data_IF_783837528470
#
_entry.id   IF_783837528470
#
_cell.length_a   1.000
_cell.length_b   1.000
_cell.length_c   1.000
_cell.angle_alpha   90.00
_cell.angle_beta   90.00
_cell.angle_gamma   90.00
#
_symmetry.space_group_name_H-M   'P 1'
#
loop_
_entity.id
_entity.type
_entity.pdbx_description
1 polymer ?
#
# COMPACT_ATOMS: atom_id res chain seq x y z
N UNK A 1 17.58 -10.97 13.44
CA UNK A 1 17.99 -9.69 13.07
C UNK A 1 18.63 -9.24 14.51
N UNK A 2 20.25 -8.80 13.89
CA UNK A 2 20.84 -8.09 15.25
C UNK A 2 19.93 -6.98 16.15
N UNK A 3 19.37 -6.94 16.76
CA UNK A 3 18.75 -5.06 17.81
C UNK A 3 19.86 -4.98 17.83
N UNK A 4 21.21 -3.94 17.54
CA UNK A 4 21.94 -3.43 18.26
C UNK A 4 22.01 -2.03 17.74
N UNK A 5 21.13 -1.73 16.87
CA UNK A 5 21.05 -0.21 16.31
C UNK A 5 19.89 -0.11 17.55
N UNK A 6 20.26 1.39 18.00
CA UNK A 6 19.72 2.28 19.23
C UNK A 6 18.97 3.32 18.50
N UNK A 7 17.59 3.48 18.53
CA UNK A 7 16.13 4.69 18.11
C UNK A 7 16.40 5.06 18.81
N UNK A 8 16.56 6.89 18.63
CA UNK A 8 16.13 7.81 19.76
C UNK A 8 14.77 8.00 19.56
N UNK A 9 13.76 7.73 18.79
CA UNK A 9 12.49 7.45 19.07
C UNK A 9 11.89 6.13 18.34
N UNK A 10 10.32 6.22 18.77
CA UNK A 10 9.89 4.94 18.06
C UNK A 10 9.35 5.06 16.50
N UNK A 11 9.51 6.26 16.33
CA UNK A 11 9.37 6.58 14.65
C UNK A 11 10.50 6.57 13.95
N UNK A 12 11.22 6.41 14.56
CA UNK A 12 12.45 6.08 14.05
C UNK A 12 12.95 4.46 13.70
N UNK A 13 12.67 4.25 14.63
CA UNK A 13 13.07 2.49 14.48
C UNK A 13 11.56 1.84 13.55
N UNK A 14 10.56 2.62 13.38
CA UNK A 14 9.20 1.80 12.50
C UNK A 14 9.84 2.33 11.25
N UNK A 15 10.23 3.71 10.75
CA UNK A 15 10.86 3.96 9.45
C UNK A 15 12.42 3.57 9.21
N UNK A 16 12.54 2.55 9.85
CA UNK A 16 14.29 2.37 9.68
C UNK A 16 14.36 1.87 8.24
N UNK A 17 15.69 1.93 8.20
CA UNK A 17 16.05 1.41 6.34
C UNK A 17 16.51 0.06 6.62
N UNK A 18 16.91 -0.92 5.91
CA UNK A 18 17.71 -2.11 5.62
C UNK A 18 18.91 -1.89 5.29
N UNK A 19 19.59 -2.37 6.11
CA UNK A 19 21.10 -2.19 5.61
C UNK A 19 20.95 -3.06 3.96
N UNK A 20 22.50 -2.45 3.32
CA UNK A 20 22.67 -3.10 2.12
C UNK A 20 22.53 -4.36 1.74
N UNK A 21 22.22 -4.99 0.91
CA UNK A 21 22.11 -6.69 0.58
C UNK A 21 21.37 -7.40 1.20
N UNK A 22 20.68 -7.01 2.25
CA UNK A 22 19.83 -7.72 3.30
C UNK A 22 18.98 -8.27 1.89
N UNK A 23 18.25 -7.94 1.59
CA UNK A 23 17.54 -8.55 -0.15
C UNK A 23 17.72 -8.21 -1.09
N UNK A 24 18.10 -9.39 -2.16
CA UNK A 24 18.24 -9.43 -3.12
C UNK A 24 17.35 -9.38 -4.24
N UNK A 25 16.82 -8.07 -4.75
CA UNK A 25 15.74 -8.07 -5.46
C UNK A 25 15.77 -8.42 -6.74
N UNK A 26 15.23 -9.11 -7.56
CA UNK A 26 14.73 -10.01 -8.72
C UNK A 26 14.87 -8.83 -9.87
N UNK A 27 15.49 -8.39 -10.48
CA UNK A 27 15.83 -7.51 -11.56
C UNK A 27 15.33 -8.23 -13.15
N UNK A 28 14.88 -8.97 -13.44
CA UNK A 28 14.59 -9.49 -14.62
C UNK A 28 13.49 -9.08 -14.91
N UNK A 29 13.06 -8.22 -16.06
CA UNK A 29 12.00 -8.44 -17.11
C UNK A 29 10.90 -9.10 -16.67
N UNK A 30 9.85 -8.24 -16.47
CA UNK A 30 8.39 -8.72 -15.66
C UNK A 30 8.52 -9.49 -14.75
N UNK A 31 9.48 -9.22 -13.70
CA UNK A 31 9.15 -9.91 -12.36
C UNK A 31 8.43 -9.01 -11.64
N UNK A 32 7.71 -9.20 -10.60
CA UNK A 32 6.94 -8.82 -9.71
C UNK A 32 7.38 -9.30 -8.56
N UNK A 33 7.49 -8.69 -7.62
CA UNK A 33 8.38 -9.01 -6.52
C UNK A 33 7.61 -8.34 -5.20
N UNK A 34 7.62 -8.85 -3.82
CA UNK A 34 6.74 -8.56 -2.73
C UNK A 34 7.24 -7.13 -2.78
N UNK A 35 5.94 -6.17 -2.44
CA UNK A 35 6.18 -4.93 -2.16
C UNK A 35 6.83 -4.44 -0.34
N UNK A 36 6.84 -5.42 0.60
CA UNK A 36 7.12 -5.48 1.43
C UNK A 36 7.32 -7.01 2.61
N UNK A 37 7.77 -6.66 3.54
CA UNK A 37 8.38 -8.22 4.77
C UNK A 37 6.74 -8.03 5.33
N UNK A 38 6.06 -8.99 5.28
CA UNK A 38 5.11 -9.20 6.06
C UNK A 38 4.22 -10.69 5.92
N UNK A 39 3.07 -10.46 6.47
CA UNK A 39 2.37 -11.69 5.92
C UNK A 39 1.28 -11.91 5.19
N UNK A 40 1.10 -12.58 3.89
CA UNK A 40 0.27 -12.86 3.55
C UNK A 40 -0.76 -13.03 4.19
N UNK A 41 -2.09 -12.16 4.52
CA UNK A 41 -3.33 -12.76 4.65
C UNK A 41 -4.40 -13.43 3.53
N UNK A 42 -4.52 -12.72 2.55
CA UNK A 42 -5.35 -12.92 1.42
C UNK A 42 -4.61 -12.72 -0.23
N UNK A 43 -5.13 -13.34 -1.07
CA UNK A 43 -5.05 -13.16 -2.54
C UNK A 43 -5.67 -14.33 -3.39
N UNK A 44 -5.64 -13.49 -4.66
CA UNK A 44 -6.66 -13.96 -5.43
C UNK A 44 -6.97 -13.37 -6.78
N UNK A 45 -7.91 -13.88 -7.48
CA UNK A 45 -8.86 -12.96 -8.62
C UNK A 45 -10.32 -11.67 -7.87
N UNK A 46 -9.72 -11.23 -8.63
CA UNK A 46 -11.29 -10.45 -8.38
C UNK A 46 -11.85 -10.50 -8.67
N UNK A 47 -13.21 -10.72 -7.79
CA UNK A 47 -14.36 -11.87 -8.47
C UNK A 47 -15.68 -10.80 -8.10
N UNK A 48 -16.23 -10.22 -8.90
CA UNK A 48 -17.53 -9.76 -8.56
C UNK A 48 -17.30 -8.02 -8.64
N UNK A 49 -16.67 -7.57 -8.79
CA UNK A 49 -15.50 -6.49 -8.59
C UNK A 49 -15.60 -6.21 -6.55
N UNK A 50 -14.96 -7.10 -6.49
CA UNK A 50 -14.79 -7.64 -4.84
C UNK A 50 -13.48 -7.96 -4.84
N UNK A 51 -12.53 -7.82 -3.73
CA UNK A 51 -11.91 -8.50 -2.90
C UNK A 51 -11.94 -9.35 -1.65
N UNK A 52 -11.60 -10.39 -1.68
CA UNK A 52 -11.64 -11.09 0.20
C UNK A 52 -11.18 -10.26 1.10
N UNK A 53 -11.51 -10.13 1.85
CA UNK A 53 -11.26 -9.55 2.79
C UNK A 53 -10.56 -10.63 4.29
N UNK A 54 -11.74 -11.62 4.59
CA UNK A 54 -11.28 -12.68 5.24
C UNK A 54 -12.43 -13.48 4.73
N UNK A 55 -12.42 -14.63 5.54
CA UNK A 55 -13.14 -15.85 5.02
C UNK A 55 -14.66 -15.32 4.87
N UNK A 56 -15.47 -15.38 4.21
CA UNK A 56 -16.91 -15.09 4.27
C UNK A 56 -17.04 -13.57 4.20
N UNK A 57 -16.26 -12.36 4.07
CA UNK A 57 -16.15 -11.02 3.99
C UNK A 57 -15.30 -10.49 2.74
N UNK A 58 -16.13 -10.05 1.79
CA UNK A 58 -15.42 -8.97 0.78
C UNK A 58 -15.50 -7.51 0.83
N UNK A 59 -14.60 -6.80 0.40
CA UNK A 59 -14.46 -5.55 0.34
C UNK A 59 -14.72 -4.69 -0.98
N UNK A 60 -15.47 -4.12 -1.20
CA UNK A 60 -16.04 -3.60 -3.02
C UNK A 60 -14.50 -2.81 -3.48
N UNK A 61 -14.00 -3.33 -4.77
CA UNK A 61 -12.90 -2.59 -4.78
C UNK A 61 -12.96 -1.24 -5.30
N UNK A 62 -14.11 -1.13 -6.03
CA UNK A 62 -14.27 0.28 -5.72
C UNK A 62 -14.63 1.42 -4.91
N UNK A 63 -15.17 0.71 -3.61
CA UNK A 63 -15.11 1.50 -2.55
C UNK A 63 -13.30 1.72 -1.75
N UNK A 64 -12.17 0.62 -1.87
CA UNK A 64 -11.20 0.45 -1.72
C UNK A 64 -10.43 1.89 -2.82
N UNK A 65 -10.53 2.09 -4.26
CA UNK A 65 -10.30 3.21 -4.60
C UNK A 65 -11.07 4.39 -4.92
N UNK A 66 -11.71 4.74 -3.77
CA UNK A 66 -12.48 6.10 -3.65
C UNK A 66 -13.49 6.22 -4.48
N UNK A 67 -14.08 5.20 -4.75
CA UNK A 67 -15.20 5.29 -6.09
C UNK A 67 -14.66 5.91 -7.37
N UNK A 68 -13.46 5.75 -7.65
CA UNK A 68 -12.90 5.95 -9.20
C UNK A 68 -13.44 4.73 -10.02
N UNK A 69 -14.74 4.73 -10.37
CA UNK A 69 -15.12 3.69 -11.44
C UNK A 69 -13.95 3.60 -12.81
N UNK A 70 -13.17 4.74 -13.24
CA UNK A 70 -11.76 4.35 -14.03
C UNK A 70 -11.10 3.50 -13.87
N UNK A 71 -10.85 3.84 -12.39
CA UNK A 71 -9.68 2.70 -12.05
C UNK A 71 -10.53 1.87 -11.94
N UNK A 72 -11.73 1.41 -11.15
CA UNK A 72 -12.25 0.00 -10.91
C UNK A 72 -11.91 -0.87 -11.95
N UNK A 73 -12.37 -0.51 -13.24
CA UNK A 73 -12.36 -1.18 -14.52
C UNK A 73 -11.27 -1.91 -14.86
N UNK A 74 -10.34 -0.63 -14.57
CA UNK A 74 -8.98 -1.32 -14.93
C UNK A 74 -8.93 -2.61 -14.24
N UNK A 75 -9.03 -3.00 -12.98
CA UNK A 75 -8.55 -3.80 -12.39
C UNK A 75 -9.84 -5.13 -12.36
N UNK A 76 -11.08 -4.91 -13.27
CA UNK A 76 -11.84 -5.84 -13.22
C UNK A 76 -10.97 -7.05 -13.78
N UNK A 77 -11.33 -8.08 -12.93
CA UNK A 77 -10.96 -9.70 -13.93
C UNK A 77 -9.47 -9.91 -13.36
N UNK A 78 -8.58 -8.55 -12.70
CA UNK A 78 -7.09 -8.61 -12.03
C UNK A 78 -7.16 -9.64 -10.96
N UNK A 79 -5.64 -9.40 -10.33
CA UNK A 79 -5.35 -10.41 -9.21
C UNK A 79 -5.03 -9.21 -7.98
N UNK A 80 -5.45 -9.68 -7.22
CA UNK A 80 -4.89 -8.96 -5.31
C UNK A 80 -3.70 -10.12 -4.89
N UNK A 81 -3.13 -9.10 -4.22
CA UNK A 81 -2.59 -9.97 -3.04
C UNK A 81 -2.68 -8.69 -1.31
N UNK A 82 -3.04 -9.16 -0.38
CA UNK A 82 -2.70 -8.02 0.72
C UNK A 82 -2.21 -8.68 1.72
N UNK A 83 -0.83 -7.81 2.16
CA UNK A 83 0.12 -8.04 2.98
C UNK A 83 0.00 -7.63 4.58
N UNK A 84 -0.19 -8.16 5.32
CA UNK A 84 0.07 -7.58 6.94
C UNK A 84 1.42 -7.30 7.00
N UNK A 85 1.57 -5.86 7.66
CA UNK A 85 2.91 -5.76 8.21
C UNK A 85 2.79 -5.74 10.02
N UNK A 86 3.40 -6.13 11.12
CA UNK A 86 2.73 -6.34 12.41
C UNK A 86 4.36 -4.92 12.68
N UNK A 87 3.77 -4.31 13.96
CA UNK A 87 4.54 -3.68 14.34
C UNK A 87 6.21 -3.67 14.62
N UNK A 88 6.59 -4.60 14.60
CA UNK A 88 7.90 -5.29 14.57
C UNK A 88 8.58 -5.43 13.05
N UNK A 89 7.65 -5.26 12.40
CA UNK A 89 8.32 -6.15 10.70
C UNK A 89 8.93 -4.72 10.16
N UNK A 90 9.53 -4.35 8.96
CA UNK A 90 9.96 -3.50 8.47
C UNK A 90 8.82 -2.60 7.11
N UNK A 91 8.84 -1.56 7.70
CA UNK A 91 7.30 -1.07 7.45
C UNK A 91 7.76 0.48 6.32
N UNK A 92 9.21 0.36 5.07
CA UNK A 92 9.36 0.68 4.01
C UNK A 92 8.53 -0.63 2.92
N UNK A 93 7.73 0.21 2.24
CA UNK A 93 7.05 -0.56 1.50
C UNK A 93 7.71 -0.10 -0.51
N UNK A 94 7.60 -1.18 -0.84
CA UNK A 94 8.93 -0.71 -2.15
C UNK A 94 7.83 -1.04 -3.09
N UNK A 95 7.85 -0.28 -4.63
CA UNK A 95 7.40 -0.57 -5.42
C UNK A 95 7.46 -1.83 -6.62
N UNK A 96 6.44 -2.64 -6.54
CA UNK A 96 6.55 -4.08 -6.71
C UNK A 96 7.03 -5.03 -8.04
N UNK A 97 7.05 -3.46 -8.92
CA UNK A 97 7.17 -3.68 -10.43
C UNK A 97 8.02 -2.61 -11.43
N UNK A 98 8.61 -2.83 -12.01
CA UNK A 98 8.77 -1.05 -13.04
C UNK A 98 7.19 -0.47 -13.66
N UNK A 99 6.93 0.79 -12.98
CA UNK A 99 5.90 1.35 -14.05
C UNK A 99 5.87 2.92 -13.39
N UNK A 100 5.39 3.85 -14.62
CA UNK A 100 5.16 4.90 -13.96
C UNK A 100 4.08 5.31 -13.15
N UNK A 101 4.41 5.97 -12.16
CA UNK A 101 3.23 6.48 -11.39
C UNK A 101 1.97 7.39 -12.20
N UNK A 102 1.09 6.99 -12.23
CA UNK A 102 -0.28 8.00 -13.17
C UNK A 102 -1.21 8.24 -12.48
N UNK A 103 -1.33 7.92 -11.06
CA UNK A 103 -2.55 8.97 -10.07
C UNK A 103 -2.35 8.39 -8.99
N UNK A 104 -2.27 9.33 -7.88
CA UNK A 104 -2.25 8.79 -6.00
C UNK A 104 -3.49 9.65 -5.70
N UNK A 105 -4.17 8.88 -4.81
CA UNK A 105 -5.16 9.23 -3.85
C UNK A 105 -4.89 8.87 -2.54
N UNK A 106 -4.95 10.29 -1.95
CA UNK A 106 -5.05 10.35 -0.40
C UNK A 106 -6.83 10.10 0.01
N UNK A 107 -7.01 9.32 0.58
CA UNK A 107 -8.22 9.20 0.98
C UNK A 107 -8.56 8.77 2.77
N UNK A 108 -8.92 10.25 3.07
CA UNK A 108 -9.03 10.25 4.52
C UNK A 108 -9.85 9.21 5.17
N UNK A 109 -10.24 8.80 6.61
CA UNK A 109 -10.24 7.53 7.28
C UNK A 109 -10.32 7.02 8.24
N UNK A 110 -10.81 6.19 9.00
CA UNK A 110 -10.57 5.84 10.41
C UNK A 110 -9.15 5.59 10.30
N UNK A 111 -8.65 4.84 11.20
CA UNK A 111 -7.65 4.33 11.95
C UNK A 111 -7.83 2.95 13.07
N UNK A 112 -8.64 2.29 12.22
CA UNK A 112 -9.01 0.98 13.16
C UNK A 112 -7.83 -0.13 13.17
N UNK A 113 -7.52 -0.92 13.92
CA UNK A 113 -6.59 -1.48 13.35
C UNK A 113 -7.07 -2.59 12.90
N UNK A 114 -6.02 -3.29 12.44
CA UNK A 114 -6.21 -4.04 10.81
C UNK A 114 -5.42 -5.88 11.55
N UNK A 115 -5.18 -6.20 12.44
CA UNK A 115 -5.06 -7.21 13.47
C UNK A 115 -6.17 -7.96 12.33
N UNK A 116 -6.50 -9.59 12.57
CA UNK A 116 -6.67 -10.52 12.13
C UNK A 116 -8.25 -10.70 12.98
N UNK A 117 -8.57 -9.90 14.47
CA UNK A 117 -9.43 -9.98 15.00
C UNK A 117 -10.68 -8.77 14.15
N UNK A 118 -9.63 -7.60 13.89
CA UNK A 118 -10.43 -6.43 13.78
C UNK A 118 -11.20 -6.55 12.00
N UNK A 119 -10.24 -7.53 11.20
CA UNK A 119 -10.72 -8.08 10.42
C UNK A 119 -11.95 -8.70 9.61
N UNK A 120 -11.94 -9.61 10.76
CA UNK A 120 -12.75 -10.14 11.31
C UNK A 120 -14.35 -9.63 11.68
N UNK A 121 -13.85 -8.33 12.48
CA UNK A 121 -15.36 -7.85 12.91
C UNK A 121 -15.65 -6.96 12.32
N UNK A 122 -14.72 -6.26 11.68
CA UNK A 122 -15.05 -4.96 10.71
C UNK A 122 -15.55 -5.37 9.25
N UNK A 123 -16.88 -4.83 8.79
CA UNK A 123 -17.07 -5.13 7.33
C UNK A 123 -16.56 -3.66 6.58
N UNK A 124 -15.53 -4.33 5.51
CA UNK A 124 -14.90 -3.14 4.48
C UNK A 124 -13.87 -2.64 5.65
N UNK A 125 -12.68 -3.02 6.26
CA UNK A 125 -12.07 -2.34 6.89
C UNK A 125 -11.21 -1.35 6.32
N UNK A 126 -11.03 -1.86 5.15
CA UNK A 126 -9.82 -1.09 4.43
C UNK A 126 -10.36 -0.43 3.79
N UNK A 127 -11.64 -0.46 3.15
CA UNK A 127 -12.09 1.17 2.52
C UNK A 127 -12.68 2.09 3.69
N UNK A 128 -12.98 2.04 5.08
CA UNK A 128 -12.98 2.50 6.09
C UNK A 128 -11.56 3.12 6.71
N UNK A 129 -10.70 2.90 6.57
CA UNK A 129 -9.41 3.51 7.00
C UNK A 129 -8.48 4.58 6.26
N UNK A 130 -8.03 5.00 6.66
CA UNK A 130 -7.17 6.34 5.97
C UNK A 130 -6.35 5.25 5.12
N UNK A 131 -6.11 6.25 3.88
CA UNK A 131 -4.99 5.05 2.77
C UNK A 131 -4.59 5.66 1.62
N UNK A 132 -3.80 5.31 1.13
CA UNK A 132 -2.64 5.96 -0.23
C UNK A 132 -3.00 5.27 -1.31
N UNK A 133 -3.50 5.31 -2.11
CA UNK A 133 -3.59 4.53 -3.76
C UNK A 133 -2.50 5.14 -4.69
N UNK A 134 -1.74 4.40 -4.90
CA UNK A 134 -0.56 4.44 -5.85
C UNK A 134 -0.80 3.87 -7.03
N UNK A 135 -1.38 4.56 -8.22
CA UNK A 135 -1.47 3.49 -9.53
C UNK A 135 -0.54 3.32 -10.56
N UNK A 136 -0.11 2.48 -10.98
CA UNK A 136 1.02 2.64 -11.92
C UNK A 136 0.65 1.93 -13.03
N UNK A 137 2.02 2.02 -14.40
CA UNK A 137 1.34 1.60 -15.31
C UNK A 137 2.73 1.43 -16.09
N UNK A 138 2.70 0.08 -16.72
CA UNK A 138 3.86 -0.40 -17.93
C UNK A 138 3.70 -0.80 -18.62
N UNK A 139 3.57 -0.19 -19.87
CA UNK A 139 3.23 -0.52 -20.95
C UNK A 139 1.32 -0.92 -21.09
N UNK A 140 1.04 -1.73 -21.09
CA UNK A 140 -0.41 -1.95 -21.03
C UNK A 140 -0.72 -2.60 -19.87
N UNK A 141 0.32 -2.94 -18.84
CA UNK A 141 0.29 -3.31 -17.49
C UNK A 141 -0.09 -2.38 -16.38
N UNK A 142 -0.74 -2.57 -15.55
CA UNK A 142 -1.77 -2.00 -14.73
C UNK A 142 -1.44 -2.35 -12.96
N UNK A 143 -1.33 -1.93 -12.55
CA UNK A 143 -0.77 -2.24 -10.77
C UNK A 143 -1.23 -0.93 -10.01
N UNK A 144 -1.65 -1.47 -9.02
CA UNK A 144 -1.74 -0.35 -7.73
C UNK A 144 -1.59 -0.95 -6.57
N UNK A 145 -0.25 -0.17 -5.68
CA UNK A 145 -0.37 -0.12 -4.85
C UNK A 145 -0.92 0.51 -3.58
N UNK A 146 -1.62 0.06 -2.80
CA UNK A 146 -2.75 0.60 -1.85
C UNK A 146 -2.01 0.64 -0.51
N UNK A 147 -1.86 1.59 0.42
CA UNK A 147 -1.21 1.84 1.98
C UNK A 147 -2.07 2.03 2.66
N UNK A 148 -2.98 1.00 3.76
CA UNK A 148 -3.60 1.07 4.49
C UNK A 148 -3.26 1.64 5.66
N UNK A 149 -4.00 2.59 6.37
CA UNK A 149 -3.09 3.22 7.65
C UNK A 149 -4.07 2.68 8.55
N UNK A 150 -3.92 2.74 10.08
CA UNK A 150 -3.86 1.65 10.82
C UNK A 150 -4.01 2.75 12.16
N UNK A 151 -4.44 1.78 13.48
CA UNK A 151 -4.06 2.74 15.01
C UNK A 151 -2.48 2.53 14.78
N UNK A 152 -1.74 4.16 15.29
CA UNK A 152 -0.74 4.06 14.96
C UNK A 152 0.14 4.30 14.30
N UNK A 153 -0.62 4.18 13.10
CA UNK A 153 0.08 3.95 11.45
C UNK A 153 -1.09 5.03 10.67
N UNK A 154 -0.67 6.84 10.80
CA UNK A 154 -1.43 7.70 9.83
C UNK A 154 -0.71 8.32 9.16
N UNK A 155 0.62 8.68 9.29
CA UNK A 155 1.07 9.53 8.60
C UNK A 155 1.63 8.36 7.46
N UNK A 156 1.35 8.59 5.94
CA UNK A 156 1.94 8.13 4.63
C UNK A 156 2.92 8.82 3.84
N UNK A 157 4.09 8.51 4.19
CA UNK A 157 5.77 9.49 3.70
C UNK A 157 5.82 8.90 2.02
N UNK A 158 5.83 9.43 1.21
CA UNK A 158 6.34 9.09 -0.28
C UNK A 158 7.59 9.22 -0.79
N UNK A 159 8.50 9.19 -1.30
CA UNK A 159 9.67 9.69 -1.72
C UNK A 159 9.53 10.73 -2.91
N UNK A 160 8.52 10.52 -3.53
CA UNK A 160 7.97 11.74 -4.90
C UNK A 160 7.68 13.12 -4.14
N UNK A 161 7.24 12.93 -2.79
CA UNK A 161 6.10 13.73 -2.14
C UNK A 161 6.16 14.37 -0.90
N UNK A 162 7.22 13.49 -0.55
CA UNK A 162 7.40 13.75 1.00
C UNK A 162 5.87 13.46 1.78
N UNK A 163 5.45 13.69 2.77
CA UNK A 163 4.15 13.44 3.63
C UNK A 163 3.21 13.55 2.99
N UNK A 164 2.40 12.82 2.71
CA UNK A 164 1.09 12.74 1.75
C UNK A 164 -0.35 12.87 2.89
N UNK A 165 -0.36 12.76 4.10
CA UNK A 165 -1.15 12.82 5.17
C UNK A 165 -1.53 14.36 4.92
N UNK A 166 -2.77 15.00 5.09
CA UNK A 166 -2.53 16.44 5.23
C UNK A 166 -3.27 16.61 6.64
N UNK A 167 -2.61 18.08 7.34
CA UNK A 167 -2.92 18.12 8.36
C UNK A 167 -4.51 18.35 8.94
N UNK A 168 -5.26 17.94 9.56
CA UNK A 168 -6.49 18.53 9.52
C UNK A 168 -7.18 19.98 9.57
N UNK A 169 -8.40 19.51 8.85
CA UNK A 169 -9.05 18.98 8.57
C UNK A 169 -8.58 17.88 7.34
N UNK A 170 -8.90 16.26 7.43
CA UNK A 170 -8.38 15.47 6.79
C UNK A 170 -9.09 15.76 5.63
N UNK A 171 -8.69 15.94 3.96
CA UNK A 171 -9.47 15.99 2.78
C UNK A 171 -9.29 14.83 1.75
N UNK A 172 -10.19 14.47 0.71
CA UNK A 172 -9.35 14.09 -0.12
C UNK A 172 -8.86 14.74 -1.47
N UNK A 173 -7.39 14.46 -1.80
CA UNK A 173 -6.63 14.71 -2.37
C UNK A 173 -6.36 13.15 -3.80
N UNK A 174 -6.41 14.25 -4.38
CA UNK A 174 -6.36 13.21 -6.03
C UNK A 174 -5.21 14.23 -6.36
N UNK A 175 -3.98 13.29 -7.42
CA UNK A 175 -3.30 13.72 -7.19
C UNK A 175 -2.76 13.02 -9.08
N UNK A 176 -2.59 13.24 -10.43
CA UNK A 176 -2.19 13.33 -11.52
C UNK A 176 -0.86 12.95 -11.67
N UNK A 177 -0.04 11.99 -11.47
CA UNK A 177 0.92 12.17 -11.73
C UNK A 177 1.58 12.74 -13.30
N UNK A 178 2.01 13.56 -13.37
CA UNK A 178 2.89 14.10 -14.69
C UNK A 178 4.24 14.15 -14.70
N UNK A 179 5.21 13.84 -13.81
CA UNK A 179 6.28 14.24 -13.64
C UNK A 179 6.95 12.92 -13.76
N UNK A 180 6.88 11.82 -13.11
CA UNK A 180 7.70 10.64 -12.82
C UNK A 180 7.21 9.53 -13.55
N UNK A 181 8.60 9.56 -14.83
CA UNK A 181 9.02 8.44 -16.03
C UNK A 181 9.10 7.41 -15.70
N UNK A 182 9.86 6.82 -14.58
CA UNK A 182 10.36 5.74 -14.14
C UNK A 182 10.59 5.87 -12.26
N UNK A 183 9.99 5.20 -11.71
CA UNK A 183 10.00 4.63 -10.49
C UNK A 183 11.15 3.22 -10.43
N UNK A 184 11.67 3.33 -10.49
CA UNK A 184 13.10 1.96 -10.51
C UNK A 184 12.93 1.25 -9.11
N UNK A 185 12.70 0.48 -8.71
CA UNK A 185 12.88 -0.63 -7.82
C UNK A 185 15.09 0.09 -7.45
N UNK A 186 14.65 0.46 -6.28
CA UNK A 186 14.02 0.70 -4.96
C UNK A 186 13.21 2.01 -4.77
N UNK A 187 12.02 2.42 -5.36
CA UNK A 187 11.52 3.61 -4.61
C UNK A 187 10.59 3.64 -3.03
N UNK A 188 10.45 3.63 -2.66
CA UNK A 188 10.01 3.83 -1.36
C UNK A 188 8.94 4.71 -0.89
N UNK A 189 7.94 4.30 -0.10
CA UNK A 189 6.62 4.91 0.31
C UNK A 189 6.74 4.19 1.82
N UNK A 190 6.51 5.29 3.00
CA UNK A 190 6.53 4.56 4.48
C UNK A 190 4.87 5.03 4.47
N UNK A 191 4.58 3.88 5.44
CA UNK A 191 2.81 4.08 6.30
C UNK A 191 3.60 3.72 7.37
#
# INVERSE_FOLDING_TARGET
>A
MCIRDSYNTFCDFFTRKLKKGIHVVNKDKGSIVSSCDGRILQFGKIQDNSILQVKGKSTPMQSLLCNDKELASIYKNGSFLTIYLSPKDYHRVHIPANGKLMKTLHVPGRLFSVADHAVECIDNLYSKNERLVCHFKEDDNHFSVIFVGAINVSSIETQWKGEVSPPMPKKLISTKSVSYTHLTLPTNAWV
#
